data_IF_678870095236
#
_entry.id   IF_678870095236
#
_cell.length_a   1.000
_cell.length_b   1.000
_cell.length_c   1.000
_cell.angle_alpha   90.00
_cell.angle_beta   90.00
_cell.angle_gamma   90.00
#
_symmetry.space_group_name_H-M   'P 1'
#
loop_
_entity.id
_entity.type
_entity.pdbx_description
1 polymer ?
#
# COMPACT_ATOMS: atom_id res chain seq x y z
N UNK A 1 41.17 -34.75 6.33
CA UNK A 1 40.10 -34.77 5.34
C UNK A 1 38.71 -33.96 6.50
N UNK A 2 38.85 -32.98 6.31
CA UNK A 2 37.91 -32.03 7.85
C UNK A 2 37.77 -30.81 7.08
N UNK A 3 37.96 -30.66 6.09
CA UNK A 3 38.07 -28.82 5.42
C UNK A 3 36.82 -28.39 4.61
N UNK A 4 36.19 -29.38 3.72
CA UNK A 4 35.57 -29.52 2.40
C UNK A 4 34.21 -29.48 3.34
N UNK A 5 33.54 -30.33 4.22
CA UNK A 5 32.58 -30.07 4.55
C UNK A 5 31.67 -29.08 5.73
N UNK A 6 32.95 -28.90 6.62
CA UNK A 6 32.90 -27.18 7.06
C UNK A 6 32.91 -26.08 5.90
N UNK A 7 33.28 -26.26 5.41
CA UNK A 7 33.23 -25.28 3.95
C UNK A 7 31.67 -24.99 3.54
N UNK A 8 31.39 -25.96 3.26
CA UNK A 8 30.03 -26.19 2.58
C UNK A 8 29.01 -26.00 3.32
N UNK A 9 29.00 -26.28 4.66
CA UNK A 9 28.08 -26.08 5.65
C UNK A 9 28.40 -23.95 6.25
N UNK A 10 29.10 -23.50 6.04
CA UNK A 10 29.68 -22.13 5.55
C UNK A 10 28.94 -21.49 4.93
N UNK A 11 29.12 -21.88 3.48
CA UNK A 11 28.23 -21.46 2.33
C UNK A 11 26.56 -21.53 2.54
N UNK A 12 26.29 -22.44 2.78
CA UNK A 12 25.00 -23.01 3.11
C UNK A 12 24.27 -22.18 4.11
N UNK A 13 24.72 -21.88 5.34
CA UNK A 13 24.67 -20.50 6.40
C UNK A 13 24.85 -19.21 5.80
N UNK A 14 25.53 -18.69 4.81
CA UNK A 14 25.82 -17.75 4.31
C UNK A 14 24.46 -17.21 3.02
N UNK A 15 24.48 -18.37 2.55
CA UNK A 15 23.11 -18.37 1.48
C UNK A 15 22.02 -18.23 2.00
N UNK A 16 21.50 -18.92 3.12
CA UNK A 16 20.39 -18.81 3.99
C UNK A 16 20.25 -17.85 4.45
N UNK A 17 21.18 -16.75 5.18
CA UNK A 17 21.51 -15.26 5.43
C UNK A 17 21.17 -14.12 4.29
N UNK A 18 21.78 -14.73 3.17
CA UNK A 18 21.46 -13.71 2.03
C UNK A 18 20.09 -13.64 2.03
N UNK A 19 19.36 -14.86 1.65
CA UNK A 19 17.99 -15.28 1.17
C UNK A 19 17.08 -14.36 2.06
N UNK A 20 17.40 -14.64 3.03
CA UNK A 20 16.68 -14.08 4.62
C UNK A 20 16.30 -12.46 4.75
N UNK A 21 17.90 -12.07 4.29
CA UNK A 21 17.83 -10.81 3.82
C UNK A 21 17.58 -9.78 3.32
N UNK A 22 17.27 -10.39 2.00
CA UNK A 22 16.58 -10.17 0.67
C UNK A 22 15.29 -10.53 0.19
N UNK A 23 14.34 -11.36 1.55
CA UNK A 23 13.39 -11.62 1.52
C UNK A 23 12.87 -10.15 2.83
N UNK A 24 13.58 -9.84 3.45
CA UNK A 24 13.40 -8.75 4.96
C UNK A 24 13.51 -7.59 3.65
N UNK A 25 14.06 -7.01 2.71
CA UNK A 25 14.56 -6.07 2.06
C UNK A 25 13.28 -6.19 1.22
N UNK A 26 12.96 -7.36 0.63
CA UNK A 26 11.42 -7.04 -0.08
C UNK A 26 10.23 -7.34 0.58
N UNK A 27 10.42 -7.11 2.02
CA UNK A 27 9.23 -6.97 2.95
C UNK A 27 9.28 -5.67 3.09
N UNK A 28 9.68 -4.49 2.84
CA UNK A 28 9.32 -3.47 2.71
C UNK A 28 8.19 -2.97 2.49
N UNK A 29 6.83 -3.66 3.34
CA UNK A 29 5.54 -3.02 3.24
C UNK A 29 5.52 -1.57 3.18
N UNK A 30 4.34 -1.09 2.38
CA UNK A 30 3.80 0.08 2.15
C UNK A 30 3.17 0.53 3.42
N UNK A 31 3.67 1.61 3.86
CA UNK A 31 2.46 2.12 5.22
C UNK A 31 1.86 3.21 5.07
N UNK A 32 0.60 3.39 5.50
CA UNK A 32 -0.28 4.43 5.61
C UNK A 32 -0.77 4.97 6.80
N UNK A 33 -0.57 6.09 7.40
CA UNK A 33 -1.38 6.82 8.94
C UNK A 33 -2.48 6.29 8.70
N UNK A 34 -3.37 5.93 9.74
CA UNK A 34 -4.81 5.40 10.12
C UNK A 34 -5.63 6.60 9.80
N UNK A 35 -5.45 7.69 10.22
CA UNK A 35 -6.35 9.33 9.83
C UNK A 35 -6.57 9.21 8.20
N UNK A 36 -5.31 9.03 7.80
CA UNK A 36 -5.48 9.13 6.38
C UNK A 36 -6.02 8.12 5.58
N UNK A 37 -5.93 6.41 6.23
CA UNK A 37 -6.60 5.57 5.80
C UNK A 37 -8.19 5.30 6.20
N UNK A 38 -8.54 5.93 7.33
CA UNK A 38 -9.81 5.81 7.31
C UNK A 38 -10.94 7.38 6.53
N UNK A 39 -10.22 8.11 6.18
CA UNK A 39 -10.62 9.26 5.90
C UNK A 39 -10.68 8.79 4.00
N UNK A 40 -10.21 7.88 3.49
CA UNK A 40 -9.52 7.74 2.13
C UNK A 40 -10.76 6.78 1.98
N UNK A 41 -11.27 5.89 3.06
CA UNK A 41 -12.23 4.85 3.46
C UNK A 41 -13.18 5.25 3.22
N UNK A 42 -13.77 6.66 3.98
CA UNK A 42 -15.04 7.34 3.94
C UNK A 42 -15.44 8.11 2.17
N UNK A 43 -14.39 8.90 1.85
CA UNK A 43 -14.51 9.45 0.78
C UNK A 43 -14.96 8.55 -0.47
N UNK A 44 -14.13 6.77 -0.50
CA UNK A 44 -14.29 5.81 -1.44
C UNK A 44 -16.15 5.34 -1.17
N UNK A 45 -16.35 5.13 0.20
CA UNK A 45 -17.65 4.65 0.41
C UNK A 45 -18.56 5.61 -0.20
N UNK A 46 -18.55 6.96 0.05
CA UNK A 46 -19.35 8.18 -0.21
C UNK A 46 -19.56 8.32 -2.04
N UNK A 47 -18.66 7.82 -2.66
CA UNK A 47 -18.13 7.56 -4.02
C UNK A 47 -18.85 6.75 -4.49
N UNK A 48 -18.85 5.51 -3.83
CA UNK A 48 -19.28 4.02 -4.17
C UNK A 48 -21.19 4.38 -3.98
N UNK A 49 -21.23 4.92 -2.94
CA UNK A 49 -22.83 5.33 -2.90
C UNK A 49 -23.37 6.30 -4.03
N UNK A 50 -22.75 7.53 -4.12
CA UNK A 50 -23.40 8.15 -5.00
C UNK A 50 -23.21 8.26 -6.63
N UNK A 51 -22.11 7.25 -7.21
CA UNK A 51 -21.56 6.77 -8.39
C UNK A 51 -22.10 5.29 -8.39
N UNK A 52 -22.42 4.89 -7.79
CA UNK A 52 -22.68 2.97 -7.65
C UNK A 52 -21.67 2.25 -8.46
N UNK A 53 -19.96 2.87 -8.15
CA UNK A 53 -19.08 2.35 -9.21
C UNK A 53 -18.06 2.08 -7.70
N UNK A 54 -17.22 1.09 -8.59
CA UNK A 54 -16.02 0.79 -7.07
C UNK A 54 -15.02 1.09 -7.62
N UNK A 55 -14.70 2.03 -8.78
CA UNK A 55 -14.07 1.98 -9.80
C UNK A 55 -12.63 3.21 -9.19
N UNK A 56 -11.71 2.83 -8.99
CA UNK A 56 -10.66 3.44 -7.83
C UNK A 56 -10.12 4.67 -8.82
N UNK A 57 -9.55 3.85 -10.30
CA UNK A 57 -9.50 5.56 -11.33
C UNK A 57 -11.09 6.12 -11.55
N UNK A 58 -12.11 5.95 -11.36
CA UNK A 58 -13.03 6.57 -10.98
C UNK A 58 -13.44 7.52 -9.98
N UNK A 59 -12.92 6.93 -8.65
CA UNK A 59 -12.66 7.75 -7.67
C UNK A 59 -11.78 9.03 -7.99
N UNK A 60 -10.87 8.81 -8.17
CA UNK A 60 -9.09 10.39 -8.29
C UNK A 60 -9.71 10.80 -9.72
N UNK A 61 -9.92 10.57 -10.89
CA UNK A 61 -10.55 11.32 -11.55
C UNK A 61 -11.58 12.11 -12.03
N UNK A 62 -12.48 11.42 -11.13
CA UNK A 62 -13.78 11.88 -11.27
C UNK A 62 -14.52 12.95 -10.26
N UNK A 63 -13.62 12.80 -9.09
CA UNK A 63 -14.36 13.58 -7.49
C UNK A 63 -14.86 15.07 -7.65
N UNK A 64 -13.87 15.09 -8.76
CA UNK A 64 -15.05 17.12 -9.05
C UNK A 64 -16.22 16.59 -9.68
N UNK A 65 -16.89 15.21 -10.19
CA UNK A 65 -18.15 14.86 -10.26
C UNK A 65 -18.97 15.00 -9.36
N UNK A 66 -18.32 14.22 -8.30
CA UNK A 66 -19.00 14.32 -7.03
C UNK A 66 -19.88 15.18 -6.04
N UNK A 67 -19.14 15.78 -5.93
CA UNK A 67 -19.01 17.29 -5.03
C UNK A 67 -17.82 18.12 -4.30
N UNK A 68 -17.88 19.43 -4.72
CA UNK A 68 -16.47 20.61 -4.17
C UNK A 68 -16.31 20.32 -3.12
N UNK A 69 -16.91 19.35 -1.47
CA UNK A 69 -16.16 19.19 -0.48
C UNK A 69 -15.53 18.09 -0.89
N UNK A 70 -15.57 16.52 -1.37
CA UNK A 70 -15.13 15.49 -1.70
C UNK A 70 -13.88 15.79 -2.46
N UNK A 71 -14.17 16.67 -4.01
CA UNK A 71 -12.82 17.14 -4.70
C UNK A 71 -11.62 17.80 -3.33
N UNK A 72 -11.75 18.89 -2.60
CA UNK A 72 -11.29 19.12 -1.55
C UNK A 72 -10.67 18.43 -0.69
N UNK A 73 -11.52 17.70 0.18
CA UNK A 73 -10.61 16.52 0.85
C UNK A 73 -9.70 15.76 -0.14
N UNK A 74 -9.77 15.32 -0.99
CA UNK A 74 -8.93 14.36 -1.61
C UNK A 74 -7.91 15.12 -2.02
N UNK A 75 -7.64 16.45 -2.86
CA UNK A 75 -6.58 17.00 -3.21
C UNK A 75 -5.98 17.58 -1.57
N UNK A 76 -6.72 17.73 -0.55
CA UNK A 76 -5.93 17.92 1.03
C UNK A 76 -5.29 16.80 0.96
N UNK A 77 -6.14 15.52 1.20
CA UNK A 77 -5.41 13.80 1.60
C UNK A 77 -4.10 13.40 0.82
N UNK A 78 -4.31 14.29 -0.60
CA UNK A 78 -3.40 13.23 -1.33
C UNK A 78 -3.09 15.00 -2.62
N UNK A 79 -1.79 15.49 -1.99
CA UNK A 79 -1.29 16.98 -1.88
C UNK A 79 0.12 16.74 -3.03
N UNK A 80 0.58 15.10 -3.31
CA UNK A 80 1.43 15.14 -4.11
C UNK A 80 1.38 13.35 -4.98
N UNK A 81 2.05 13.12 -5.48
CA UNK A 81 1.81 12.03 -6.52
C UNK A 81 2.62 10.50 -5.69
N UNK A 82 3.23 10.75 -4.70
CA UNK A 82 3.56 9.68 -3.38
C UNK A 82 1.91 9.26 -3.03
N UNK A 83 1.36 9.89 -2.36
CA UNK A 83 0.09 10.01 -1.55
C UNK A 83 -0.53 9.50 -2.37
N UNK A 84 -1.10 9.89 -3.62
CA UNK A 84 -2.09 9.27 -4.91
C UNK A 84 -1.84 7.52 -5.12
N UNK A 85 -0.14 7.82 -5.65
CA UNK A 85 0.23 6.42 -5.36
C UNK A 85 0.02 5.48 -3.86
N UNK A 86 0.05 5.76 -3.16
CA UNK A 86 -0.38 4.76 -1.60
C UNK A 86 -1.71 4.91 -1.39
N UNK A 87 -2.49 5.45 -1.91
CA UNK A 87 -4.08 5.76 -1.70
C UNK A 87 -4.65 4.59 -2.75
N UNK A 88 -3.71 4.67 -4.15
CA UNK A 88 -4.37 3.59 -5.24
C UNK A 88 -3.82 2.71 -4.71
N UNK A 89 -2.63 1.93 -4.29
CA UNK A 89 -1.83 0.85 -3.26
C UNK A 89 -2.95 0.27 -2.16
N UNK A 90 -3.45 1.06 -1.72
CA UNK A 90 -4.09 1.05 -0.42
C UNK A 90 -5.69 0.48 -0.63
N UNK A 91 -6.58 1.19 -1.33
CA UNK A 91 -7.94 0.82 -1.79
C UNK A 91 -7.82 0.00 -2.88
N UNK A 92 -6.62 -0.35 -3.67
CA UNK A 92 -6.47 -1.77 -4.58
C UNK A 92 -6.14 -2.77 -3.76
N UNK A 93 -5.15 -2.71 -2.74
CA UNK A 93 -5.21 -3.62 -1.55
C UNK A 93 -6.55 -4.43 -1.21
N UNK A 94 -6.74 -3.41 -0.59
CA UNK A 94 -8.22 -3.45 0.07
C UNK A 94 -9.56 -4.09 -1.13
N UNK A 95 -9.49 -3.73 -2.05
CA UNK A 95 -10.07 -4.42 -3.53
C UNK A 95 -10.20 -5.88 -3.67
N UNK A 96 -8.59 -6.15 -3.30
CA UNK A 96 -8.29 -7.48 -4.02
C UNK A 96 -8.25 -8.03 -2.76
N UNK A 97 -8.41 -8.24 -1.53
CA UNK A 97 -8.04 -8.91 -0.11
C UNK A 97 -6.76 -8.57 -0.07
N UNK A 98 -6.26 -8.22 -0.40
CA UNK A 98 -4.77 -8.52 0.02
C UNK A 98 -3.87 -7.42 0.76
N UNK A 99 -2.81 -7.79 1.77
CA UNK A 99 -2.47 -6.35 2.57
C UNK A 99 -1.05 -5.45 1.79
N UNK A 100 -1.20 -4.73 0.87
CA UNK A 100 -0.65 -4.06 0.06
C UNK A 100 0.19 -3.13 0.74
N UNK A 101 -0.74 -2.61 1.58
CA UNK A 101 -0.43 -1.37 2.63
C UNK A 101 -0.55 -1.44 3.82
N UNK A 102 0.20 -1.58 4.55
CA UNK A 102 0.05 -1.35 6.37
C UNK A 102 -0.40 -0.19 6.72
N UNK A 103 -1.26 -0.49 7.09
CA UNK A 103 -2.14 1.02 8.15
C UNK A 103 -1.79 0.52 9.66
N UNK A 104 -0.61 2.28 10.12
CA UNK A 104 -0.48 2.25 11.14
C UNK A 104 -0.49 3.28 11.84
N UNK A 105 -0.61 2.82 13.33
CA UNK A 105 -1.04 4.76 14.08
C UNK A 105 -0.03 5.86 13.85
N UNK A 106 -0.33 6.82 13.35
CA UNK A 106 -0.37 8.26 12.79
C UNK A 106 -1.18 9.26 12.91
#
# INVERSE_FOLDING_TARGET
MMDNKRISEIVDEEMIKQDANRYRDMRKILTIPKSIADELDDIFNEFVRIKNSRSIWGLLWRAEEIDDETRMRLEWLLPDENQVNIAVAYLAGKALGVDLVKVVEG
#
